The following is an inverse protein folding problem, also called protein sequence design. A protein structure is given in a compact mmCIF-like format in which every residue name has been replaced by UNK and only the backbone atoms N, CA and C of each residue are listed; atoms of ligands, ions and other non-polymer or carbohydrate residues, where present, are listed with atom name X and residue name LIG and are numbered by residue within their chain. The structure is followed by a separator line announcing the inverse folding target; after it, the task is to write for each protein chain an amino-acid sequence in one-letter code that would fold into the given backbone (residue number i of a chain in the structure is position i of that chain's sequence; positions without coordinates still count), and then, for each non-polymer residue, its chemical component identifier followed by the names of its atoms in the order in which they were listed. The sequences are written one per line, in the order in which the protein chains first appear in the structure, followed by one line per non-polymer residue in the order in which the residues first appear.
data_IF_307619924330
#
_entry.id   IF_307619924330
#
_cell.length_a   1.000
_cell.length_b   1.000
_cell.length_c   1.000
_cell.angle_alpha   90.00
_cell.angle_beta   90.00
_cell.angle_gamma   90.00
#
_symmetry.space_group_name_H-M   'P 1'
#
loop_
_entity.id
_entity.type
_entity.pdbx_description
1 polymer ?
#
# COMPACT_ATOMS: atom_id res chain seq x y z
N UNK A 1 -32.93 49.54 43.46
CA UNK A 1 -32.25 50.43 42.73
C UNK A 1 -31.41 49.61 42.30
N UNK A 2 -32.30 48.70 40.75
CA UNK A 2 -31.42 47.24 40.18
C UNK A 2 -30.45 47.26 38.94
N UNK A 3 -29.10 47.21 39.24
CA UNK A 3 -28.57 47.54 38.16
C UNK A 3 -28.46 46.09 37.36
N UNK A 4 -28.73 46.05 36.00
CA UNK A 4 -29.54 45.02 34.97
C UNK A 4 -28.05 44.03 34.68
N UNK A 5 -28.51 42.64 34.55
CA UNK A 5 -27.69 41.66 34.06
C UNK A 5 -27.51 41.98 32.62
N UNK A 6 -26.33 42.32 31.90
CA UNK A 6 -26.00 42.47 30.42
C UNK A 6 -25.25 42.09 29.99
N UNK A 7 -24.41 40.90 30.30
CA UNK A 7 -23.32 40.53 29.71
C UNK A 7 -22.80 39.09 29.24
N UNK A 8 -23.81 38.34 29.02
CA UNK A 8 -23.60 36.91 28.87
C UNK A 8 -24.16 36.20 27.68
N UNK A 9 -24.07 36.85 26.15
CA UNK A 9 -24.14 36.60 25.01
C UNK A 9 -23.35 36.04 24.15
N UNK A 10 -22.11 36.51 24.13
CA UNK A 10 -21.17 36.17 23.28
C UNK A 10 -19.56 35.56 23.52
N UNK A 11 -19.36 34.50 22.80
CA UNK A 11 -18.33 33.87 22.85
C UNK A 11 -18.70 32.21 23.11
N UNK A 12 -19.41 31.54 22.49
CA UNK A 12 -19.48 29.74 22.44
C UNK A 12 -19.41 29.17 21.20
N UNK A 13 -18.60 30.12 20.59
CA UNK A 13 -18.93 29.23 18.85
C UNK A 13 -16.83 29.17 18.78
N UNK A 14 -16.02 28.23 19.30
CA UNK A 14 -15.10 28.51 18.67
C UNK A 14 -14.22 26.78 19.08
N UNK A 15 -13.65 26.03 18.79
CA UNK A 15 -12.79 25.07 18.72
C UNK A 15 -13.96 23.64 19.33
N UNK A 16 -14.29 23.33 18.04
CA UNK A 16 -14.24 21.69 17.68
C UNK A 16 -13.58 20.98 16.40
N UNK A 17 -12.31 21.73 16.94
CA UNK A 17 -11.52 21.16 15.56
C UNK A 17 -10.63 19.81 16.04
N UNK A 18 -11.17 19.15 15.72
CA UNK A 18 -10.45 17.77 15.18
C UNK A 18 -10.02 16.46 15.98
N UNK A 19 -10.13 15.85 16.89
CA UNK A 19 -9.65 14.53 16.97
C UNK A 19 -10.00 13.90 16.25
N UNK A 20 -9.72 14.30 15.10
CA UNK A 20 -9.55 12.95 13.91
C UNK A 20 -8.22 12.41 14.00
N UNK A 21 -8.08 11.11 14.67
CA UNK A 21 -7.05 10.27 14.91
C UNK A 21 -6.79 10.22 13.27
N UNK A 22 -5.34 10.10 12.54
CA UNK A 22 -4.72 9.62 11.79
C UNK A 22 -5.36 8.43 11.33
N UNK A 23 -6.46 7.77 11.04
CA UNK A 23 -6.94 6.48 10.39
C UNK A 23 -6.43 6.66 9.08
N UNK A 24 -4.94 6.13 9.05
CA UNK A 24 -4.65 5.65 7.80
C UNK A 24 -5.50 4.75 6.81
N UNK A 25 -5.84 5.78 6.07
CA UNK A 25 -6.15 4.65 4.83
C UNK A 25 -5.64 3.84 4.14
N UNK A 26 -6.67 2.71 4.18
CA UNK A 26 -6.03 2.04 3.41
C UNK A 26 -5.58 1.89 1.71
N UNK A 27 -4.74 1.82 1.67
CA UNK A 27 -3.84 1.60 0.37
C UNK A 27 -3.65 0.32 -0.31
N UNK A 28 -4.18 0.72 -1.64
CA UNK A 28 -4.01 -0.48 -2.70
C UNK A 28 -2.83 0.28 -3.16
N UNK A 29 -1.61 -0.72 -3.29
CA UNK A 29 -0.64 -0.54 -4.60
C UNK A 29 -0.76 -1.83 -6.01
N UNK A 30 -1.23 -1.25 -7.36
CA UNK A 30 -1.05 -1.91 -8.21
C UNK A 30 0.43 -2.51 -8.60
N UNK A 31 0.96 -3.66 -9.23
CA UNK A 31 1.93 -4.56 -9.52
C UNK A 31 1.79 -4.21 -11.06
N UNK A 32 3.04 -3.88 -11.35
CA UNK A 32 2.95 -3.86 -12.92
C UNK A 32 4.37 -4.05 -13.56
N UNK A 33 5.24 -4.74 -12.97
CA UNK A 33 6.44 -5.41 -13.50
C UNK A 33 6.67 -6.54 -14.66
N UNK A 34 7.55 -6.10 -15.26
CA UNK A 34 7.75 -6.51 -16.58
C UNK A 34 9.40 -6.60 -16.85
N UNK A 35 9.89 -8.36 -17.36
CA UNK A 35 11.10 -8.51 -17.68
C UNK A 35 10.88 -9.41 -18.37
N UNK A 36 11.28 -8.99 -20.15
CA UNK A 36 10.76 -9.31 -21.55
C UNK A 36 9.68 -9.69 -21.72
N UNK A 37 9.69 -11.40 -21.80
CA UNK A 37 8.19 -11.74 -22.25
C UNK A 37 7.40 -11.93 -20.66
N UNK A 38 8.11 -12.12 -19.18
CA UNK A 38 7.62 -12.54 -18.08
C UNK A 38 7.27 -10.93 -17.56
N UNK A 39 6.31 -11.27 -16.38
CA UNK A 39 5.70 -10.23 -15.86
C UNK A 39 5.12 -10.64 -14.33
N UNK A 40 4.83 -9.91 -13.36
CA UNK A 40 4.20 -9.93 -12.85
C UNK A 40 2.83 -8.57 -12.23
N UNK A 41 1.86 -9.11 -12.40
CA UNK A 41 0.87 -8.21 -12.26
C UNK A 41 -0.43 -8.67 -11.10
N UNK A 42 -0.64 -7.03 -10.90
CA UNK A 42 -2.08 -7.56 -9.47
C UNK A 42 -2.14 -6.27 -8.55
N UNK A 43 -2.16 -6.75 -7.47
CA UNK A 43 -2.18 -5.31 -6.78
C UNK A 43 -1.56 -6.41 -5.12
N UNK A 44 -1.24 -4.84 -4.17
CA UNK A 44 -1.18 -5.40 -2.95
C UNK A 44 -1.52 -4.14 -2.19
N UNK A 45 -2.54 -4.75 -0.74
CA UNK A 45 -3.07 -3.95 0.04
C UNK A 45 -2.33 -3.46 1.47
N UNK A 46 -1.99 -2.55 1.63
CA UNK A 46 -1.45 -2.05 2.78
C UNK A 46 -2.47 -1.49 4.14
N UNK A 47 -1.85 -1.50 5.51
CA UNK A 47 -2.76 -0.72 6.24
C UNK A 47 -2.50 0.99 5.90
N UNK A 48 -2.47 1.46 5.52
CA UNK A 48 -1.64 2.60 4.83
C UNK A 48 -0.82 3.09 5.50
N UNK A 49 0.17 2.34 6.90
CA UNK A 49 1.43 3.26 7.44
C UNK A 49 2.41 3.30 6.17
N UNK A 50 3.24 3.98 6.43
CA UNK A 50 3.93 4.77 5.24
C UNK A 50 5.63 5.12 5.80
N UNK A 51 6.61 5.13 5.50
CA UNK A 51 8.11 4.74 6.03
C UNK A 51 8.71 3.10 5.32
N UNK A 52 8.90 2.72 6.21
CA UNK A 52 9.71 1.12 6.47
C UNK A 52 8.24 0.26 6.94
N UNK A 53 7.90 -0.35 6.04
CA UNK A 53 6.69 -1.30 6.43
C UNK A 53 7.32 -3.18 6.52
N UNK A 54 6.32 -3.69 7.09
CA UNK A 54 6.58 -4.86 7.67
C UNK A 54 5.87 -6.21 6.98
N UNK A 55 5.75 -7.20 7.20
CA UNK A 55 4.77 -8.46 6.62
C UNK A 55 3.23 -7.77 7.32
N UNK A 56 3.95 -7.11 8.80
CA UNK A 56 2.06 -6.88 9.13
C UNK A 56 1.24 -5.97 9.10
N UNK A 57 2.21 -5.48 8.05
CA UNK A 57 1.25 -4.04 7.46
C UNK A 57 0.72 -4.69 5.88
N UNK A 58 1.11 -5.60 5.59
CA UNK A 58 0.18 -6.50 4.36
C UNK A 58 -1.12 -6.70 4.83
N UNK A 59 -1.93 -6.42 4.62
CA UNK A 59 -3.16 -7.03 4.37
C UNK A 59 -3.52 -7.68 3.70
N UNK A 60 -3.67 -7.48 2.09
CA UNK A 60 -4.33 -8.14 0.89
C UNK A 60 -3.13 -8.88 -0.26
N UNK A 61 -3.45 -9.28 -1.22
CA UNK A 61 -2.84 -9.42 -2.47
C UNK A 61 -3.15 -10.51 -3.01
N UNK A 62 -2.96 -9.80 -4.64
CA UNK A 62 -3.58 -10.90 -5.47
C UNK A 62 -2.07 -10.67 -6.33
N UNK A 63 -1.02 -11.45 -6.92
CA UNK A 63 -0.76 -10.85 -8.01
C UNK A 63 -0.17 -12.40 -8.96
N UNK A 64 -0.31 -11.97 -10.06
CA UNK A 64 0.06 -13.13 -11.39
C UNK A 64 1.29 -13.21 -11.75
N UNK A 65 1.54 -14.31 -11.40
CA UNK A 65 3.70 -14.18 -11.72
C UNK A 65 3.37 -14.93 -12.99
N UNK A 66 4.22 -14.58 -14.26
CA UNK A 66 4.45 -15.11 -15.81
C UNK A 66 5.42 -15.05 -15.90
N UNK A 67 6.35 -16.24 -16.13
CA UNK A 67 7.59 -16.75 -16.62
C UNK A 67 7.84 -16.52 -18.31
N UNK A 68 6.99 -15.75 -18.90
CA UNK A 68 6.72 -15.79 -20.54
C UNK A 68 5.85 -17.03 -20.99
N UNK A 69 5.87 -18.15 -20.14
CA UNK A 69 5.09 -19.32 -20.81
C UNK A 69 3.81 -19.72 -20.07
N UNK A 70 4.61 -19.82 -18.57
CA UNK A 70 3.06 -20.34 -17.29
C UNK A 70 3.05 -19.80 -16.64
N UNK A 71 2.15 -19.35 -15.83
CA UNK A 71 1.47 -18.39 -14.66
C UNK A 71 0.86 -18.94 -13.95
N UNK A 72 1.12 -18.32 -12.35
CA UNK A 72 0.75 -18.76 -11.16
C UNK A 72 0.16 -17.86 -10.49
N UNK A 73 -0.92 -17.25 -9.52
CA UNK A 73 -1.06 -16.33 -8.47
C UNK A 73 -1.06 -16.81 -7.07
N UNK A 74 -0.11 -15.66 -6.51
CA UNK A 74 -0.25 -15.75 -5.82
C UNK A 74 -1.18 -14.85 -4.99
N UNK A 75 -1.96 -15.53 -3.85
CA UNK A 75 -3.07 -14.36 -2.89
C UNK A 75 -2.71 -15.57 -1.66
N UNK A 76 -3.45 -14.03 -0.68
CA UNK A 76 -3.74 -14.46 0.61
C UNK A 76 -4.03 -15.80 1.08
N UNK A 77 -4.91 -15.94 0.46
CA UNK A 77 -5.57 -17.76 0.89
C UNK A 77 -4.16 -18.91 0.29
N UNK A 78 -3.75 -18.40 -0.47
CA UNK A 78 -2.56 -19.49 -1.22
C UNK A 78 -1.08 -19.82 -0.52
N UNK A 79 -0.68 -18.38 -0.30
CA UNK A 79 0.70 -17.91 -0.55
C UNK A 79 0.99 -17.21 1.71
N UNK A 80 2.24 -17.42 1.91
CA UNK A 80 2.95 -16.29 2.79
C UNK A 80 3.37 -15.39 2.25
N UNK A 81 3.32 -14.27 3.69
CA UNK A 81 4.90 -13.67 2.80
C UNK A 81 5.97 -13.11 4.09
N UNK A 82 6.82 -13.12 4.34
CA UNK A 82 8.17 -12.87 4.93
C UNK A 82 8.77 -11.34 4.39
N UNK A 83 9.22 -10.51 5.34
CA UNK A 83 9.92 -9.06 4.89
C UNK A 83 9.51 -8.28 6.34
N UNK A 84 10.95 -8.69 7.16
CA UNK A 84 10.79 -7.19 8.57
C UNK A 84 10.79 -6.26 7.84
N UNK A 85 10.31 -5.10 7.88
CA UNK A 85 11.01 -4.11 7.72
C UNK A 85 11.18 -3.41 5.84
N UNK A 86 10.63 -4.45 4.95
CA UNK A 86 11.75 -4.52 3.62
C UNK A 86 11.07 -3.69 2.61
N UNK A 87 10.10 -3.28 3.02
CA UNK A 87 9.18 -2.37 2.19
C UNK A 87 9.50 -1.10 2.43
N UNK A 88 9.48 0.10 1.77
CA UNK A 88 9.09 1.27 1.74
C UNK A 88 8.06 2.00 1.48
N UNK A 89 6.80 1.95 1.78
CA UNK A 89 5.19 2.61 1.05
C UNK A 89 5.42 4.54 1.80
N UNK A 90 4.63 4.42 0.53
CA UNK A 90 4.20 5.81 0.51
C UNK A 90 3.08 6.45 -0.10
N UNK A 91 2.31 7.26 -0.30
CA UNK A 91 0.98 7.59 -0.62
C UNK A 91 1.10 7.33 -2.47
N UNK A 92 2.01 6.94 -2.73
CA UNK A 92 2.12 7.04 -4.67
C UNK A 92 2.88 5.72 -5.22
N UNK A 93 3.56 4.84 -4.24
CA UNK A 93 4.49 3.93 -4.13
C UNK A 93 4.60 2.66 -3.17
N UNK A 94 4.96 1.99 -3.63
CA UNK A 94 5.55 0.52 -2.61
C UNK A 94 6.94 0.33 -3.03
N UNK A 95 7.84 0.37 -2.96
CA UNK A 95 9.72 0.17 -3.34
C UNK A 95 10.06 -0.72 -1.81
N UNK A 96 11.34 -1.56 -2.23
CA UNK A 96 12.31 -1.87 -2.13
C UNK A 96 13.70 -1.43 -2.33
N UNK A 97 14.33 -1.58 -1.49
CA UNK A 97 15.84 -0.88 -1.66
C UNK A 97 16.73 -2.21 -1.61
N UNK A 98 17.53 -2.42 -2.69
CA UNK A 98 18.23 -3.08 -3.27
C UNK A 98 19.71 -2.71 -2.91
N UNK A 99 20.27 -1.90 -2.09
CA UNK A 99 20.89 -1.42 -1.62
C UNK A 99 21.52 -2.30 -0.19
N UNK A 100 22.59 -2.36 0.23
CA UNK A 100 22.57 -2.25 1.59
C UNK A 100 22.89 -4.12 2.20
N UNK A 101 22.49 -4.99 3.02
CA UNK A 101 22.30 -5.93 3.16
C UNK A 101 21.12 -6.37 4.56
N UNK A 102 20.66 -7.32 4.32
CA UNK A 102 20.14 -8.32 4.82
C UNK A 102 18.33 -7.78 4.77
N UNK A 103 18.30 -7.18 3.35
CA UNK A 103 16.83 -7.16 3.53
C UNK A 103 16.27 -7.59 2.60
N UNK A 104 15.23 -8.70 2.59
CA UNK A 104 14.41 -9.50 1.45
C UNK A 104 13.00 -9.15 1.79
N UNK A 105 12.26 -9.15 0.74
CA UNK A 105 10.40 -9.34 0.63
C UNK A 105 10.48 -10.73 0.14
N UNK A 106 9.58 -11.50 0.19
CA UNK A 106 8.91 -12.99 -0.23
C UNK A 106 7.42 -12.85 -0.30
N UNK A 107 7.13 -12.76 -1.31
CA UNK A 107 5.38 -13.95 -1.43
C UNK A 107 5.91 -15.05 -1.71
N UNK A 108 5.20 -16.21 -1.52
CA UNK A 108 5.58 -17.76 -1.36
C UNK A 108 4.42 -18.41 -1.30
N UNK A 109 3.99 -19.27 -2.26
CA UNK A 109 3.29 -20.38 -2.20
C UNK A 109 4.03 -22.09 -2.06
N UNK A 110 3.78 -22.87 -1.07
CA UNK A 110 2.72 -22.66 -0.31
C UNK A 110 3.36 -22.08 1.10
N UNK A 111 4.61 -22.32 1.18
CA UNK A 111 4.75 -21.57 2.66
C UNK A 111 6.20 -20.96 2.35
N UNK A 112 6.89 -20.53 3.47
CA UNK A 112 7.80 -20.07 2.97
C UNK A 112 8.83 -21.12 3.73
N UNK A 113 10.28 -21.15 2.76
CA UNK A 113 10.89 -22.05 2.16
C UNK A 113 10.70 -23.24 1.73
N UNK A 114 9.52 -23.22 1.18
CA UNK A 114 8.82 -24.24 0.09
C UNK A 114 10.10 -24.44 -0.99
N UNK A 115 10.10 -22.62 -2.06
CA UNK A 115 11.42 -22.85 -3.03
C UNK A 115 10.47 -22.70 -4.39
N UNK A 116 8.65 -23.29 -4.63
CA UNK A 116 7.95 -23.67 -5.58
C UNK A 116 7.25 -22.65 -6.54
N UNK A 117 6.46 -21.64 -5.73
CA UNK A 117 5.91 -20.69 -6.69
C UNK A 117 6.30 -19.03 -6.05
N UNK A 118 7.09 -18.13 -6.16
CA UNK A 118 7.19 -17.20 -5.58
C UNK A 118 7.88 -15.80 -6.53
N UNK A 119 7.29 -15.09 -5.37
CA UNK A 119 8.28 -13.52 -5.60
C UNK A 119 9.38 -13.17 -4.66
N UNK A 120 10.45 -12.69 -5.15
CA UNK A 120 11.25 -12.68 -3.56
C UNK A 120 11.97 -11.22 -4.83
N UNK A 121 12.35 -10.40 -3.37
CA UNK A 121 13.12 -8.98 -3.64
C UNK A 121 14.37 -9.52 -2.41
N UNK A 122 15.58 -9.01 -2.88
CA UNK A 122 16.66 -9.57 -2.21
C UNK A 122 17.44 -8.25 -2.34
N UNK A 123 18.71 -7.52 -1.47
CA UNK A 123 19.12 -6.60 -1.39
C UNK A 123 20.73 -7.15 -1.75
N UNK A 124 21.21 -8.22 -0.80
CA UNK A 124 22.42 -8.78 -1.38
C UNK A 124 22.73 -10.15 -0.32
N UNK A 125 21.62 -10.92 0.05
CA UNK A 125 22.29 -12.18 0.62
C UNK A 125 21.77 -12.85 0.14
N UNK A 126 21.08 -13.32 -1.10
CA UNK A 126 21.16 -14.34 -2.01
C UNK A 126 20.11 -15.25 -1.64
N UNK A 127 19.21 -14.42 -0.73
CA UNK A 127 17.80 -15.61 -0.07
C UNK A 127 16.82 -15.12 -1.04
N UNK A 128 16.68 -15.23 -2.11
CA UNK A 128 15.98 -15.28 -3.56
C UNK A 128 16.64 -15.91 -5.07
N UNK A 129 16.85 -17.50 -4.63
CA UNK A 129 17.07 -18.11 -5.72
C UNK A 129 18.72 -18.24 -5.91
N UNK A 130 19.33 -17.22 -5.23
CA UNK A 130 20.83 -17.20 -5.17
C UNK A 130 21.40 -16.24 -5.96
N UNK A 131 20.67 -15.12 -6.37
CA UNK A 131 20.79 -14.05 -6.74
C UNK A 131 21.21 -12.67 -6.08
N UNK A 132 21.78 -11.71 -6.32
CA UNK A 132 21.67 -10.79 -5.16
C UNK A 132 21.39 -9.10 -6.11
N UNK A 133 21.00 -8.21 -5.27
CA UNK A 133 20.63 -7.21 -5.42
C UNK A 133 19.16 -7.65 -6.79
N UNK A 134 18.28 -8.24 -6.27
CA UNK A 134 17.67 -8.97 -7.75
C UNK A 134 15.87 -9.18 -7.31
N UNK A 135 15.13 -9.02 -7.98
CA UNK A 135 13.60 -9.29 -7.65
C UNK A 135 13.91 -10.37 -9.14
N UNK A 136 13.36 -11.26 -8.04
CA UNK A 136 13.09 -13.15 -8.49
C UNK A 136 11.96 -13.34 -8.57
N UNK A 137 11.45 -14.33 -9.76
CA UNK A 137 9.99 -15.35 -9.42
C UNK A 137 10.17 -16.01 -10.06
N UNK A 138 9.32 -17.25 -9.55
CA UNK A 138 9.61 -18.81 -10.15
C UNK A 138 8.20 -19.03 -10.29
N UNK A 139 8.01 -19.76 -11.07
CA UNK A 139 6.61 -20.53 -11.66
C UNK A 139 6.91 -21.51 -12.24
N UNK A 140 6.43 -22.97 -11.34
CA UNK A 140 6.47 -24.22 -11.31
C UNK A 140 7.84 -24.81 -11.72
N UNK A 141 9.11 -24.05 -11.04
CA UNK A 141 10.04 -24.32 -11.69
C UNK A 141 11.04 -23.39 -12.17
N UNK A 142 10.48 -22.73 -12.96
CA UNK A 142 11.12 -21.54 -13.91
C UNK A 142 11.40 -20.25 -12.89
N UNK A 143 12.38 -20.34 -13.21
CA UNK A 143 13.15 -18.77 -12.55
C UNK A 143 13.09 -17.68 -13.58
N UNK A 144 13.09 -16.34 -13.18
CA UNK A 144 12.80 -15.07 -13.73
C UNK A 144 13.79 -14.36 -12.84
N UNK A 145 14.98 -13.76 -13.02
CA UNK A 145 16.01 -13.09 -12.23
C UNK A 145 16.15 -11.55 -12.99
N UNK A 146 16.05 -10.48 -12.12
CA UNK A 146 16.09 -9.46 -12.56
C UNK A 146 17.09 -8.59 -11.54
N UNK A 147 18.34 -7.71 -11.79
CA UNK A 147 18.87 -7.07 -10.89
C UNK A 147 18.79 -5.69 -11.03
N UNK A 148 18.55 -5.23 -10.05
CA UNK A 148 18.15 -4.11 -9.53
C UNK A 148 19.46 -3.12 -8.69
N UNK A 149 19.19 -1.97 -8.44
CA UNK A 149 20.34 -1.12 -7.76
C UNK A 149 19.46 -0.12 -6.77
N UNK A 150 19.69 -0.19 -5.74
CA UNK A 150 19.42 1.26 -4.83
C UNK A 150 17.91 1.08 -4.89
N UNK A 151 16.95 2.42 -4.32
CA UNK A 151 15.63 1.81 -4.35
C UNK A 151 14.76 2.00 -5.50
N UNK A 152 13.82 1.05 -5.78
CA UNK A 152 13.04 0.80 -6.96
C UNK A 152 11.50 0.98 -6.47
N UNK A 153 10.86 1.36 -6.97
CA UNK A 153 9.31 1.17 -7.18
C UNK A 153 8.79 0.15 -7.70
N UNK A 154 8.26 -0.79 -6.98
CA UNK A 154 7.63 -2.20 -7.23
C UNK A 154 5.93 -2.23 -7.44
N UNK A 155 5.38 -1.26 -7.22
CA UNK A 155 4.30 -1.19 -7.23
C UNK A 155 3.85 0.40 -6.91
N UNK A 156 2.70 0.85 -7.94
CA UNK A 156 2.20 1.94 -7.26
C UNK A 156 0.94 2.07 -7.00
N UNK A 157 0.50 3.33 -5.74
CA UNK A 157 -0.86 3.20 -4.96
C UNK A 157 -1.18 3.54 -6.02
N UNK A 158 -3.17 3.11 -6.32
CA UNK A 158 -4.23 3.60 -6.68
C UNK A 158 -4.97 4.93 -6.20
N UNK A 159 -4.61 6.15 -6.53
CA UNK A 159 -5.06 7.45 -5.49
C UNK A 159 -6.74 6.87 -5.05
N UNK A 160 -6.82 7.20 -4.51
CA UNK A 160 -8.20 6.67 -3.51
C UNK A 160 -9.08 8.39 -4.85
N UNK A 161 -9.98 7.35 -5.24
CA UNK A 161 -11.05 8.14 -5.89
C UNK A 161 -11.57 9.64 -5.58
N UNK A 162 -11.16 10.79 -6.16
CA UNK A 162 -11.32 11.71 -6.21
C UNK A 162 -12.96 12.11 -5.59
N UNK A 163 -13.74 11.14 -6.07
CA UNK A 163 -15.05 10.77 -6.06
C UNK A 163 -15.61 10.61 -4.23
N UNK A 164 -14.46 10.65 -3.28
CA UNK A 164 -14.97 10.67 -2.12
C UNK A 164 -14.70 11.80 -1.71
N UNK A 165 -13.87 13.22 -2.19
CA UNK A 165 -13.55 14.16 -1.67
C UNK A 165 -15.10 15.18 -1.88
N UNK A 166 -14.94 14.63 -3.47
CA UNK A 166 -16.63 15.20 -4.54
C UNK A 166 -17.33 14.97 -4.36
N UNK A 167 -18.09 14.14 -3.57
CA UNK A 167 -19.27 13.82 -2.99
C UNK A 167 -19.57 14.08 -1.42
N UNK A 168 -18.34 14.39 -0.81
CA UNK A 168 -18.73 15.09 0.12
C UNK A 168 -18.31 16.33 0.31
N UNK A 169 -18.03 17.13 -0.77
CA UNK A 169 -18.18 18.31 -1.20
C UNK A 169 -19.49 18.80 -1.72
N UNK A 170 -20.20 17.94 -2.75
CA UNK A 170 -21.21 18.18 -3.53
C UNK A 170 -22.27 17.74 -2.07
N UNK A 171 -22.34 17.46 -0.90
CA UNK A 171 -22.67 16.85 0.15
C UNK A 171 -23.07 18.18 0.79
N UNK A 172 -21.76 18.63 1.07
CA UNK A 172 -21.26 19.64 1.88
C UNK A 172 -22.35 21.03 1.43
N UNK A 173 -22.22 20.98 0.28
CA UNK A 173 -23.08 22.30 -0.76
C UNK A 173 -24.19 22.70 -0.89
N UNK A 174 -24.74 20.88 -0.92
CA UNK A 174 -26.41 20.85 -0.81
C UNK A 174 -26.68 21.47 0.29
N UNK A 175 -26.18 20.57 1.60
CA UNK A 175 -26.35 20.73 3.19
C UNK A 175 -26.36 22.40 3.18
N UNK A 176 -25.62 22.86 2.90
CA UNK A 176 -25.67 24.24 3.01
C UNK A 176 -26.66 25.25 2.34
N UNK A 177 -26.99 24.98 0.78
CA UNK A 177 -28.30 25.63 0.45
C UNK A 177 -29.66 25.36 0.93
N UNK A 178 -29.80 23.78 1.31
CA UNK A 178 -31.24 23.42 1.78
C UNK A 178 -31.01 24.53 3.36
N UNK A 179 -29.87 24.81 4.45
CA UNK A 179 -29.86 25.48 5.32
C UNK A 179 -30.25 27.10 5.18
N UNK A 180 -30.12 27.73 4.28
CA UNK A 180 -29.96 28.94 3.59
C UNK A 180 -31.58 29.18 2.77
N UNK A 181 -32.40 28.19 2.66
CA UNK A 181 -34.12 28.16 2.60
C UNK A 181 -34.49 27.72 3.70
N UNK A 182 -34.44 27.61 4.91
CA UNK A 182 -35.02 27.73 5.96
C UNK A 182 -34.64 29.22 6.80
N UNK A 183 -33.63 30.18 6.35
CA UNK A 183 -33.68 31.04 7.05
C UNK A 183 -34.34 32.98 6.28
N UNK A 184 -34.51 32.14 4.98
CA UNK A 184 -35.74 32.82 4.26
C UNK A 184 -37.06 32.75 4.29
#
# INVERSE_FOLDING_TARGET
MTISLLSRVLLGAGTLLALAGNAHAVTQYLVNQQEGAASITGYITTNGSVGNIGSGDMLDWNLVLNDGISSFTLNHGNSQIYGPSSWIASSTDLSFDFSGTGKMALFQNPNIGSGRNYWCLDSSSGGCGGAYSASDWRVNGALVVHQYIGVQSIAHAVPEPATYAMLGAGLGLLGFAARRRKQA
#
